data_IF_887176699807
#
_entry.id   IF_887176699807
#
_cell.length_a   1.000
_cell.length_b   1.000
_cell.length_c   1.000
_cell.angle_alpha   90.00
_cell.angle_beta   90.00
_cell.angle_gamma   90.00
#
_symmetry.space_group_name_H-M   'P 1'
#
loop_
_entity.id
_entity.type
_entity.pdbx_description
1 polymer ?
#
# COMPACT_ATOMS: atom_id res chain seq x y z
N UNK A 1 -0.61 -41.03 -0.31
CA UNK A 1 -1.01 -40.48 -0.82
C UNK A 1 -2.56 -40.24 -0.20
N UNK A 2 -3.35 -39.54 0.25
CA UNK A 2 -3.01 -37.69 0.46
C UNK A 2 -3.25 -36.92 1.06
N UNK A 3 -2.62 -35.71 1.52
CA UNK A 3 -3.24 -34.65 1.82
C UNK A 3 -4.60 -33.95 2.28
N UNK A 4 -4.83 -34.13 3.12
CA UNK A 4 -6.11 -32.98 3.04
C UNK A 4 -6.20 -31.67 3.57
N UNK A 5 -5.67 -31.31 2.82
CA UNK A 5 -5.29 -29.66 2.55
C UNK A 5 -7.07 -28.99 3.17
N UNK A 6 -6.97 -28.67 4.08
CA UNK A 6 -7.91 -27.64 4.89
C UNK A 6 -7.99 -26.61 4.32
N UNK A 7 -8.67 -26.30 3.45
CA UNK A 7 -8.65 -24.87 2.24
C UNK A 7 -9.35 -23.66 3.08
N UNK A 8 -8.76 -22.89 4.00
CA UNK A 8 -9.13 -21.52 4.65
C UNK A 8 -9.99 -20.41 3.70
N UNK A 9 -10.19 -20.79 2.80
CA UNK A 9 -10.81 -19.58 1.56
C UNK A 9 -11.97 -19.80 1.19
N UNK A 10 -12.67 -21.27 1.64
CA UNK A 10 -13.77 -22.04 0.54
C UNK A 10 -14.60 -20.77 0.88
N UNK A 11 -15.48 -20.09 -0.05
CA UNK A 11 -16.76 -19.20 0.38
C UNK A 11 -17.64 -19.75 -0.54
N UNK A 12 -18.78 -19.97 0.28
CA UNK A 12 -20.24 -20.51 -0.30
C UNK A 12 -21.40 -19.86 0.53
N UNK A 13 -21.78 -19.19 -0.13
CA UNK A 13 -23.31 -18.14 0.16
C UNK A 13 -24.30 -19.17 0.48
N UNK A 14 -25.49 -18.20 1.86
CA UNK A 14 -26.12 -18.73 1.90
C UNK A 14 -26.76 -20.01 2.28
N UNK A 15 -28.21 -20.27 3.91
CA UNK A 15 -28.78 -19.63 4.38
C UNK A 15 -28.98 -20.29 5.76
N UNK A 16 -29.48 -19.28 6.57
CA UNK A 16 -30.58 -19.15 7.20
C UNK A 16 -31.06 -18.02 8.49
N UNK A 17 -32.18 -17.80 8.50
CA UNK A 17 -32.77 -16.64 9.61
C UNK A 17 -32.55 -16.58 10.85
N UNK A 18 -32.64 -16.01 11.44
CA UNK A 18 -33.61 -15.40 12.30
C UNK A 18 -33.47 -16.12 14.05
N UNK A 19 -32.76 -14.95 14.77
CA UNK A 19 -33.44 -14.46 15.69
C UNK A 19 -32.74 -13.03 16.85
N UNK A 20 -33.65 -11.97 16.63
CA UNK A 20 -33.72 -10.53 17.84
C UNK A 20 -32.69 -10.25 18.32
N UNK A 21 -32.54 -9.06 17.90
CA UNK A 21 -32.88 -8.02 18.91
C UNK A 21 -31.66 -7.24 19.86
N UNK A 22 -31.13 -6.44 19.57
CA UNK A 22 -31.06 -5.03 20.24
C UNK A 22 -29.72 -4.13 19.67
N UNK A 23 -30.20 -2.80 19.22
CA UNK A 23 -29.72 -1.75 19.27
C UNK A 23 -28.11 -1.33 19.38
N UNK A 24 -27.29 -1.11 18.36
CA UNK A 24 -26.37 0.19 18.09
C UNK A 24 -25.63 0.19 19.31
N UNK A 25 -23.93 0.28 19.40
CA UNK A 25 -23.25 0.76 19.73
C UNK A 25 -22.49 0.81 20.95
N UNK A 26 -21.59 -0.04 21.56
CA UNK A 26 -20.31 0.28 22.19
C UNK A 26 -19.28 -0.12 21.59
N UNK A 27 -18.61 0.99 20.57
CA UNK A 27 -16.82 1.24 20.45
C UNK A 27 -16.75 1.53 22.22
N UNK A 28 -16.08 0.36 22.95
CA UNK A 28 -15.14 1.02 23.62
C UNK A 28 -14.16 0.76 23.91
N UNK A 29 -13.40 1.79 23.76
CA UNK A 29 -11.95 1.09 23.38
C UNK A 29 -11.33 0.77 24.39
N UNK A 30 -10.09 -0.48 23.95
CA UNK A 30 -9.05 -1.10 23.91
C UNK A 30 -8.21 -1.02 25.03
N UNK A 31 -7.93 1.13 25.00
CA UNK A 31 -6.45 0.86 25.67
C UNK A 31 -7.20 1.66 26.84
N UNK A 32 -8.44 1.88 27.58
CA UNK A 32 -8.52 2.43 28.99
C UNK A 32 -9.07 1.68 30.15
N UNK A 33 -8.29 0.91 30.99
CA UNK A 33 -8.81 0.27 31.99
C UNK A 33 -7.55 -0.05 33.19
N UNK A 34 -7.81 0.93 34.46
CA UNK A 34 -8.11 0.68 35.43
C UNK A 34 -8.79 1.34 36.50
N UNK A 35 -9.26 1.15 37.61
CA UNK A 35 -9.49 -0.34 38.47
C UNK A 35 -10.73 -0.64 39.00
N UNK A 36 -11.35 -1.62 39.26
CA UNK A 36 -11.68 -2.00 40.48
C UNK A 36 -12.54 -3.69 40.80
N UNK A 37 -11.93 -4.46 41.00
CA UNK A 37 -12.49 -5.51 42.02
C UNK A 37 -14.06 -6.27 41.73
N UNK A 38 -13.90 -7.56 41.17
CA UNK A 38 -13.75 -8.79 42.65
C UNK A 38 -13.35 -10.23 42.23
N UNK A 39 -12.68 -10.90 42.77
CA UNK A 39 -12.37 -12.23 42.69
C UNK A 39 -12.85 -13.09 41.78
N UNK A 40 -11.47 -13.47 41.13
CA UNK A 40 -11.60 -14.53 40.41
C UNK A 40 -10.17 -14.36 39.78
N UNK A 41 -9.81 -13.18 39.71
CA UNK A 41 -8.46 -13.15 38.48
C UNK A 41 -7.08 -13.06 39.71
N UNK A 42 -7.22 -13.32 40.73
CA UNK A 42 -5.81 -13.33 41.39
C UNK A 42 -5.10 -14.61 41.12
N UNK A 43 -4.82 -15.39 39.95
CA UNK A 43 -4.14 -16.39 39.47
C UNK A 43 -3.09 -15.87 38.36
N UNK A 44 -4.02 -14.99 37.33
CA UNK A 44 -3.65 -14.37 36.34
C UNK A 44 -2.80 -12.92 36.47
N UNK A 45 -2.57 -12.01 37.60
CA UNK A 45 -1.76 -11.40 38.17
C UNK A 45 -0.66 -11.67 38.71
N UNK A 46 -0.39 -13.08 38.93
CA UNK A 46 1.23 -13.38 39.35
C UNK A 46 2.04 -13.97 38.54
N UNK A 47 1.46 -13.75 37.11
CA UNK A 47 1.85 -14.39 35.74
C UNK A 47 2.19 -13.13 35.17
N UNK A 48 1.95 -11.90 35.22
CA UNK A 48 1.85 -10.53 34.39
C UNK A 48 2.85 -9.54 35.41
N UNK A 49 3.49 -10.29 36.68
CA UNK A 49 4.71 -10.05 37.62
C UNK A 49 6.14 -10.35 37.25
N UNK A 50 6.05 -11.95 36.69
CA UNK A 50 7.08 -12.48 36.52
C UNK A 50 8.33 -12.44 35.09
N UNK A 51 7.20 -11.53 33.94
CA UNK A 51 7.98 -10.64 33.25
C UNK A 51 8.67 -9.51 33.47
N UNK A 52 8.12 -8.67 34.76
CA UNK A 52 8.76 -7.43 35.17
C UNK A 52 10.02 -8.05 35.99
N UNK A 53 10.44 -9.06 36.50
CA UNK A 53 11.37 -9.03 37.74
C UNK A 53 12.26 -10.20 37.17
N UNK A 54 12.05 -11.09 36.12
CA UNK A 54 13.09 -12.03 35.12
C UNK A 54 13.99 -10.43 34.29
N UNK A 55 14.43 -9.55 34.74
CA UNK A 55 15.84 -9.04 34.37
C UNK A 55 16.93 -10.07 34.58
N UNK A 56 17.47 -10.78 33.34
CA UNK A 56 18.49 -11.33 33.38
C UNK A 56 19.96 -10.61 34.50
N UNK A 57 20.07 -11.74 34.96
CA UNK A 57 21.53 -10.82 36.26
C UNK A 57 22.68 -10.94 35.21
N UNK A 58 23.48 -9.55 34.74
CA UNK A 58 24.47 -9.12 34.17
C UNK A 58 25.89 -10.53 34.16
N UNK A 59 25.63 -11.58 33.76
CA UNK A 59 26.44 -12.54 34.26
C UNK A 59 27.59 -11.93 33.01
N UNK A 60 29.23 -12.25 33.72
CA UNK A 60 30.18 -11.93 33.42
C UNK A 60 30.58 -12.43 32.03
N UNK A 61 31.35 -10.90 31.00
CA UNK A 61 31.78 -12.17 29.53
C UNK A 61 32.69 -12.94 29.72
N UNK A 62 32.19 -13.81 28.50
CA UNK A 62 32.78 -14.88 28.23
C UNK A 62 33.47 -14.80 26.90
N UNK A 63 34.36 -14.60 26.60
CA UNK A 63 35.01 -14.24 25.02
C UNK A 63 34.68 -15.51 24.00
N UNK A 64 33.37 -15.47 23.06
CA UNK A 64 33.26 -16.35 22.81
C UNK A 64 33.42 -16.38 21.19
N UNK A 65 34.42 -17.15 21.10
CA UNK A 65 35.43 -17.67 19.79
C UNK A 65 34.77 -17.97 18.40
N UNK A 66 33.15 -18.21 18.68
CA UNK A 66 32.41 -18.73 17.43
C UNK A 66 31.50 -17.71 16.70
N UNK A 67 31.87 -16.19 17.44
CA UNK A 67 31.17 -15.07 16.90
C UNK A 67 32.06 -14.63 16.58
N UNK A 68 33.29 -14.24 15.85
CA UNK A 68 34.05 -13.03 15.77
C UNK A 68 33.41 -11.66 14.85
N UNK A 69 32.68 -11.49 14.84
CA UNK A 69 31.57 -10.14 14.17
C UNK A 69 31.26 -9.38 15.23
N UNK A 70 31.01 -10.09 16.41
CA UNK A 70 30.43 -9.06 17.30
C UNK A 70 31.58 -7.60 17.23
N UNK A 71 32.55 -7.63 17.29
CA UNK A 71 33.53 -6.05 16.59
C UNK A 71 32.86 -5.63 15.17
N UNK A 72 31.87 -4.89 15.11
CA UNK A 72 31.33 -4.51 13.55
C UNK A 72 31.86 -3.46 13.63
N UNK A 73 33.56 -3.84 13.58
CA UNK A 73 34.37 -2.39 12.40
C UNK A 73 33.85 -2.24 11.04
N UNK A 74 33.04 -1.88 10.57
CA UNK A 74 32.22 -0.89 9.72
C UNK A 74 30.85 -0.78 10.82
N UNK A 75 30.43 0.68 11.06
CA UNK A 75 29.24 0.78 11.52
C UNK A 75 28.60 1.08 10.70
N UNK A 76 27.31 0.32 9.44
CA UNK A 76 26.60 0.89 8.87
C UNK A 76 25.51 1.40 9.46
N UNK A 77 25.09 1.07 10.90
CA UNK A 77 24.01 1.90 11.62
C UNK A 77 24.37 3.13 11.48
N UNK A 78 25.21 3.44 11.53
CA UNK A 78 25.67 4.89 11.85
C UNK A 78 26.06 5.53 10.61
N UNK A 79 26.27 5.14 9.37
CA UNK A 79 26.51 5.70 7.94
C UNK A 79 25.26 5.55 7.35
N UNK A 80 24.61 4.65 7.40
CA UNK A 80 22.89 4.82 7.18
C UNK A 80 22.15 5.81 8.10
N UNK A 81 22.28 5.96 9.26
CA UNK A 81 21.74 7.03 10.23
C UNK A 81 22.03 8.26 9.46
N UNK A 82 23.39 8.63 9.58
CA UNK A 82 24.05 9.66 8.37
C UNK A 82 23.33 9.92 7.48
N UNK A 83 23.85 9.05 6.36
CA UNK A 83 23.35 9.05 5.19
C UNK A 83 21.53 9.03 4.89
N UNK A 84 20.94 8.54 5.86
CA UNK A 84 19.80 9.30 5.78
C UNK A 84 19.43 10.57 6.16
N UNK A 85 19.96 11.07 7.22
CA UNK A 85 19.75 12.59 7.42
C UNK A 85 20.53 13.61 6.26
N UNK A 86 21.51 12.91 6.44
CA UNK A 86 22.07 13.87 4.74
C UNK A 86 20.99 13.60 3.53
N UNK A 87 20.68 12.59 3.26
CA UNK A 87 19.67 12.43 2.19
C UNK A 87 18.11 13.43 2.00
N UNK A 88 17.80 13.53 3.62
CA UNK A 88 16.62 13.69 4.03
C UNK A 88 16.83 15.24 3.84
N UNK A 89 18.52 15.91 4.76
CA UNK A 89 18.18 17.12 4.58
C UNK A 89 18.53 17.75 2.81
N UNK A 90 19.44 17.24 2.14
CA UNK A 90 19.86 17.52 1.35
C UNK A 90 19.13 17.27 -0.47
N UNK A 91 18.74 15.81 -0.45
CA UNK A 91 17.80 15.20 -1.26
C UNK A 91 16.70 15.34 -1.55
N UNK A 92 15.93 16.37 -0.51
CA UNK A 92 14.58 16.97 -0.53
C UNK A 92 14.38 17.98 -1.73
N UNK A 93 15.58 18.46 -2.16
CA UNK A 93 15.70 19.64 -3.61
C UNK A 93 15.47 18.94 -4.72
N UNK A 94 16.29 17.91 -4.69
CA UNK A 94 16.67 16.81 -5.56
C UNK A 94 15.67 16.06 -6.09
N UNK A 95 14.56 15.11 -5.08
CA UNK A 95 13.20 15.10 -5.36
C UNK A 95 12.10 15.25 -5.83
N UNK A 96 12.49 16.96 -5.38
CA UNK A 96 11.42 18.30 -5.50
C UNK A 96 11.80 18.64 -7.37
N UNK A 97 12.91 18.61 -7.67
CA UNK A 97 13.88 18.69 -9.25
C UNK A 97 13.23 17.84 -9.73
N UNK A 98 13.25 16.54 -9.57
CA UNK A 98 12.71 15.39 -10.71
C UNK A 98 11.42 15.00 -9.80
N UNK A 99 11.15 15.40 -9.15
CA UNK A 99 8.93 15.50 -9.15
C UNK A 99 8.94 16.58 -10.20
N UNK A 100 9.07 17.78 -10.54
CA UNK A 100 8.98 19.15 -11.08
C UNK A 100 8.31 18.13 -12.87
N UNK A 101 9.75 17.83 -13.48
CA UNK A 101 9.53 17.35 -15.10
C UNK A 101 8.26 16.57 -15.20
N UNK A 102 8.03 15.29 -14.12
CA UNK A 102 6.77 14.70 -13.82
C UNK A 102 5.39 15.18 -13.80
N UNK A 103 5.69 16.08 -12.65
CA UNK A 103 3.89 16.69 -12.57
C UNK A 103 4.25 17.72 -13.93
N UNK A 104 4.79 18.35 -14.82
CA UNK A 104 4.98 19.14 -15.31
C UNK A 104 3.40 18.30 -16.99
N UNK A 105 4.57 17.27 -17.13
CA UNK A 105 3.97 16.51 -18.51
C UNK A 105 2.84 15.80 -17.94
N UNK A 106 2.89 15.16 -16.40
CA UNK A 106 1.53 14.85 -16.27
C UNK A 106 0.36 16.06 -16.20
N UNK A 107 0.19 17.33 -15.53
CA UNK A 107 -0.25 18.17 -16.14
C UNK A 107 -0.47 18.72 -17.44
N UNK A 108 0.36 18.57 -17.96
CA UNK A 108 0.19 18.82 -19.28
C UNK A 108 -0.67 18.18 -20.02
N UNK A 109 -0.77 16.78 -19.97
CA UNK A 109 -1.76 15.86 -20.49
C UNK A 109 -3.20 15.29 -20.15
N UNK A 110 -3.01 16.34 -18.47
CA UNK A 110 -4.29 16.06 -17.89
C UNK A 110 -5.14 17.41 -18.73
N UNK A 111 -4.35 18.54 -18.68
CA UNK A 111 -4.77 19.92 -19.42
C UNK A 111 -4.86 19.52 -20.50
N UNK A 112 -4.41 19.03 -21.95
CA UNK A 112 -5.02 18.30 -23.36
C UNK A 112 -5.99 17.49 -23.22
N UNK A 113 -5.80 16.38 -21.93
CA UNK A 113 -6.51 15.48 -22.11
C UNK A 113 -8.14 15.84 -21.53
N UNK A 114 -7.86 16.12 -20.54
CA UNK A 114 -9.20 17.11 -19.57
C UNK A 114 -9.81 17.93 -19.95
N UNK A 115 -9.10 18.94 -20.74
CA UNK A 115 -9.87 19.89 -21.29
C UNK A 115 -10.76 19.79 -22.39
N UNK A 116 -10.47 18.45 -22.96
CA UNK A 116 -10.89 18.20 -24.30
C UNK A 116 -12.17 17.35 -23.20
N UNK A 117 -13.73 17.88 -23.84
CA UNK A 117 -14.71 16.99 -23.45
C UNK A 117 -14.75 15.57 -23.53
N UNK A 118 -15.00 14.29 -23.00
CA UNK A 118 -14.95 13.08 -23.43
C UNK A 118 -15.08 12.19 -24.07
N UNK A 119 -16.17 12.39 -24.80
CA UNK A 119 -16.39 12.31 -26.37
C UNK A 119 -15.86 12.37 -27.29
N UNK A 120 -15.07 13.72 -27.61
CA UNK A 120 -14.00 13.98 -28.74
C UNK A 120 -12.98 13.32 -28.37
N UNK A 121 -12.08 12.98 -26.74
CA UNK A 121 -11.31 12.25 -27.00
C UNK A 121 -11.39 11.13 -27.31
N UNK A 122 -12.73 10.24 -26.89
CA UNK A 122 -12.69 9.02 -27.40
C UNK A 122 -12.60 8.69 -29.26
N UNK A 123 -13.33 9.76 -29.59
CA UNK A 123 -13.25 9.73 -31.34
C UNK A 123 -11.83 9.89 -31.88
N UNK A 124 -11.13 11.04 -31.23
CA UNK A 124 -9.61 11.12 -31.18
C UNK A 124 -8.79 10.10 -31.42
N UNK A 125 -9.04 9.31 -30.37
CA UNK A 125 -8.06 7.51 -29.49
C UNK A 125 -8.93 6.90 -30.53
N UNK A 126 -9.66 6.95 -31.11
CA UNK A 126 -10.27 5.72 -31.80
C UNK A 126 -10.15 6.14 -33.34
N UNK A 127 -9.67 7.20 -33.79
CA UNK A 127 -9.44 7.46 -35.03
C UNK A 127 -7.95 7.48 -35.25
N UNK A 128 -6.98 7.57 -34.34
CA UNK A 128 -4.96 7.45 -34.08
C UNK A 128 -5.58 5.37 -33.79
N UNK A 129 -6.01 5.01 -33.37
CA UNK A 129 -5.86 3.62 -33.05
C UNK A 129 -6.08 3.04 -34.36
N UNK A 130 -7.31 3.62 -35.48
CA UNK A 130 -8.23 2.78 -36.61
C UNK A 130 -6.56 2.91 -37.58
N UNK A 131 -5.86 4.40 -37.64
CA UNK A 131 -4.74 4.51 -38.35
C UNK A 131 -3.78 3.67 -38.25
N UNK A 132 -3.60 3.67 -37.36
CA UNK A 132 -2.20 2.40 -36.76
C UNK A 132 -2.71 1.21 -37.06
N UNK A 133 -3.75 0.86 -36.87
CA UNK A 133 -3.81 -1.12 -36.53
C UNK A 133 -5.22 -1.17 -37.69
N UNK A 134 -5.93 -0.40 -37.97
CA UNK A 134 -6.95 -0.68 -39.33
C UNK A 134 -8.08 -0.36 -38.61
N UNK A 135 -9.34 -1.04 -39.79
CA UNK A 135 -10.90 -1.15 -39.07
C UNK A 135 -11.00 -1.65 -38.17
N UNK A 136 -10.74 -2.86 -38.02
CA UNK A 136 -11.39 -4.04 -37.27
C UNK A 136 -10.58 -3.48 -35.14
N UNK A 137 -9.30 -3.18 -35.31
CA UNK A 137 -8.47 -2.62 -33.70
C UNK A 137 -9.13 -1.21 -33.54
N UNK A 138 -9.65 -0.21 -34.45
CA UNK A 138 -9.93 1.36 -34.02
C UNK A 138 -11.58 0.66 -33.69
N UNK A 139 -12.53 0.09 -34.40
CA UNK A 139 -13.76 -0.12 -33.43
C UNK A 139 -13.97 -1.25 -32.52
N UNK A 140 -13.40 -1.84 -32.28
CA UNK A 140 -12.78 -2.25 -30.65
C UNK A 140 -12.57 -1.35 -30.00
N UNK A 141 -11.28 -0.50 -30.29
CA UNK A 141 -10.72 0.51 -29.02
C UNK A 141 -12.12 1.78 -28.83
N UNK A 142 -12.72 1.53 -29.83
CA UNK A 142 -13.64 2.81 -29.69
C UNK A 142 -14.99 2.22 -28.79
N UNK A 143 -15.07 0.89 -28.78
CA UNK A 143 -16.31 0.19 -27.91
C UNK A 143 -15.54 -0.24 -26.58
N UNK A 144 -14.25 0.13 -26.18
CA UNK A 144 -13.75 -0.40 -24.97
C UNK A 144 -13.21 0.98 -24.62
N UNK A 145 -13.33 1.85 -25.01
CA UNK A 145 -13.21 3.27 -24.29
C UNK A 145 -14.33 3.95 -24.01
N UNK A 146 -15.72 3.62 -24.80
CA UNK A 146 -16.84 3.86 -24.68
C UNK A 146 -17.13 3.03 -23.20
N UNK A 147 -16.95 2.11 -23.52
CA UNK A 147 -17.45 1.17 -21.82
C UNK A 147 -16.69 1.61 -20.44
N UNK A 148 -15.67 2.05 -20.67
CA UNK A 148 -14.75 2.91 -19.30
C UNK A 148 -15.12 4.25 -19.62
N UNK A 149 -15.88 4.92 -20.01
CA UNK A 149 -16.33 6.26 -20.04
C UNK A 149 -17.77 6.12 -19.03
N UNK A 150 -18.30 4.71 -20.19
CA UNK A 150 -19.81 4.62 -19.22
C UNK A 150 -19.83 4.04 -18.03
N UNK A 151 -18.52 3.57 -17.67
CA UNK A 151 -18.65 3.13 -16.35
C UNK A 151 -18.53 4.21 -15.38
N UNK A 152 -17.53 5.91 -15.89
CA UNK A 152 -17.11 6.82 -15.41
C UNK A 152 -15.55 6.54 -14.77
N UNK A 153 -15.08 6.07 -14.84
CA UNK A 153 -13.79 5.54 -14.99
C UNK A 153 -12.77 6.51 -15.92
N UNK A 154 -13.16 7.33 -16.56
CA UNK A 154 -12.46 8.20 -17.99
C UNK A 154 -10.98 8.88 -17.51
N UNK A 155 -11.27 9.20 -16.06
CA UNK A 155 -10.41 10.19 -15.80
C UNK A 155 -8.76 9.32 -15.29
N UNK A 156 -9.05 8.20 -13.97
CA UNK A 156 -8.44 7.08 -13.79
C UNK A 156 -7.55 6.87 -15.31
N UNK A 157 -8.17 6.24 -15.96
CA UNK A 157 -7.66 6.03 -17.98
C UNK A 157 -7.26 6.96 -18.26
N UNK A 158 -6.85 8.12 -18.52
CA UNK A 158 -6.49 9.23 -18.52
C UNK A 158 -4.94 9.13 -18.42
N UNK A 159 -4.82 8.99 -16.85
CA UNK A 159 -3.99 8.78 -15.68
C UNK A 159 -2.82 7.85 -15.94
N UNK A 160 -3.67 6.90 -16.45
CA UNK A 160 -2.62 5.60 -16.91
C UNK A 160 -1.60 5.84 -18.17
N UNK A 161 -2.88 6.20 -19.09
CA UNK A 161 -1.92 6.67 -20.20
C UNK A 161 -1.11 7.89 -20.59
N UNK A 162 -1.05 8.86 -19.82
CA UNK A 162 -0.46 9.86 -19.50
C UNK A 162 0.92 9.12 -18.81
N UNK A 163 0.60 8.54 -18.11
CA UNK A 163 1.94 7.98 -17.15
C UNK A 163 3.03 6.96 -17.97
N UNK A 164 2.06 6.28 -18.70
CA UNK A 164 2.95 5.56 -19.69
C UNK A 164 3.54 6.77 -20.92
N UNK A 165 2.95 7.31 -21.43
CA UNK A 165 3.38 8.47 -22.35
C UNK A 165 4.92 9.14 -22.15
N UNK A 166 4.66 9.56 -20.06
CA UNK A 166 5.38 9.89 -19.42
C UNK A 166 6.62 9.09 -19.51
N UNK A 167 6.80 8.04 -19.14
CA UNK A 167 7.68 7.02 -19.00
C UNK A 167 8.30 6.79 -20.38
N UNK A 168 7.65 6.72 -21.13
CA UNK A 168 8.27 6.28 -23.37
C UNK A 168 9.07 7.72 -23.23
N UNK A 169 8.51 9.15 -22.69
CA UNK A 169 9.41 10.36 -23.19
C UNK A 169 10.78 10.15 -22.44
N UNK A 170 10.37 9.88 -21.26
CA UNK A 170 12.07 9.79 -20.49
C UNK A 170 12.80 8.89 -19.99
N UNK A 171 12.52 7.71 -20.76
CA UNK A 171 12.80 6.24 -20.81
C UNK A 171 13.70 6.46 -22.61
#
# INVERSE_FOLDING_TARGET
>A
MSDATSNPWATEPAESAASNATSASQGADAWSSSPATTDAASNHAAQSSDWLSSAPTPEAEHFNLMDPFHHTWVPFDSWVTHGIDWLVSHGRPVFQGIRMPVDFVLSGFQNILQGMPAPIAILVFALIAWQCAGLGMGAATLIGLVAIGAIGAWSQAMVTLALVLTSLFFC
#
